data_IF_431935079568
#
_entry.id   IF_431935079568
#
_cell.length_a   1.000
_cell.length_b   1.000
_cell.length_c   1.000
_cell.angle_alpha   90.00
_cell.angle_beta   90.00
_cell.angle_gamma   90.00
#
_symmetry.space_group_name_H-M   'P 1'
#
loop_
_entity.id
_entity.type
_entity.pdbx_description
1 polymer ?
#
# COMPACT_ATOMS: atom_id res chain seq x y z
N UNK A 1 2.47 -4.30 13.46
CA UNK A 1 3.35 -4.44 14.87
C UNK A 1 3.18 -6.20 14.78
N UNK A 2 3.48 -7.05 13.39
CA UNK A 2 3.95 -8.18 13.49
C UNK A 2 4.87 -8.63 14.05
N UNK A 3 6.05 -7.90 14.05
CA UNK A 3 7.79 -7.96 14.42
C UNK A 3 7.28 -8.15 16.14
N UNK A 4 6.70 -7.14 16.53
CA UNK A 4 6.37 -7.07 18.25
C UNK A 4 5.94 -8.32 18.76
N UNK A 5 4.52 -8.92 17.81
CA UNK A 5 3.64 -10.07 18.28
C UNK A 5 4.65 -11.17 18.28
N UNK A 6 5.22 -11.49 17.66
CA UNK A 6 6.27 -12.72 17.47
C UNK A 6 7.14 -12.71 19.35
N UNK A 7 7.24 -11.60 20.29
CA UNK A 7 7.68 -11.67 21.14
C UNK A 7 9.41 -12.11 21.01
N UNK A 8 10.13 -12.27 19.34
CA UNK A 8 10.91 -13.08 18.67
C UNK A 8 12.28 -11.48 18.84
N UNK A 9 11.76 -10.72 18.82
CA UNK A 9 12.41 -9.47 18.51
C UNK A 9 12.68 -8.11 19.56
N UNK A 10 13.81 -7.35 19.70
CA UNK A 10 13.57 -6.12 20.18
C UNK A 10 13.53 -4.80 18.80
N UNK A 11 12.42 -4.64 18.86
CA UNK A 11 12.05 -3.82 17.76
C UNK A 11 12.58 -2.22 17.83
N UNK A 12 13.24 -1.71 17.15
CA UNK A 12 13.26 -0.42 16.82
C UNK A 12 12.01 0.30 15.42
N UNK A 13 11.35 1.07 16.46
CA UNK A 13 10.81 2.18 15.38
C UNK A 13 11.46 3.35 15.31
N UNK A 14 11.71 4.03 13.96
CA UNK A 14 12.46 5.15 13.72
C UNK A 14 11.76 6.06 12.72
N UNK A 15 11.46 7.20 13.75
CA UNK A 15 10.81 8.15 13.37
C UNK A 15 11.74 10.14 13.50
N UNK A 16 10.89 10.58 13.06
CA UNK A 16 11.20 12.47 12.93
C UNK A 16 10.59 12.84 14.05
N UNK A 17 9.53 12.33 14.31
CA UNK A 17 9.14 13.10 15.97
C UNK A 17 8.37 12.05 16.40
N UNK A 18 9.17 11.56 17.49
CA UNK A 18 9.01 10.57 18.79
C UNK A 18 8.13 11.29 19.64
N UNK A 19 7.79 12.26 19.95
CA UNK A 19 6.25 12.82 20.83
C UNK A 19 5.10 12.66 20.17
N UNK A 20 4.74 12.14 18.50
CA UNK A 20 3.94 12.08 18.03
C UNK A 20 2.71 11.06 18.87
N UNK A 21 1.54 11.12 18.82
CA UNK A 21 0.88 9.94 19.26
C UNK A 21 1.17 8.54 18.48
N UNK A 22 1.12 8.03 17.24
CA UNK A 22 1.26 6.76 16.93
C UNK A 22 2.68 6.79 17.26
N UNK A 23 3.77 7.18 17.52
CA UNK A 23 5.07 7.42 17.93
C UNK A 23 5.06 6.53 19.56
N UNK A 24 4.18 7.15 20.54
CA UNK A 24 3.44 6.57 21.77
C UNK A 24 3.21 5.63 21.65
N UNK A 25 1.95 4.85 20.62
CA UNK A 25 0.78 4.00 20.50
C UNK A 25 2.07 2.86 20.36
N UNK A 26 3.12 3.36 19.32
CA UNK A 26 4.01 2.00 19.13
C UNK A 26 5.00 1.75 20.24
N UNK A 27 5.08 2.29 20.83
CA UNK A 27 6.09 2.73 22.32
C UNK A 27 5.30 1.66 23.67
N UNK A 28 4.19 1.81 23.40
CA UNK A 28 3.04 1.18 24.64
C UNK A 28 3.01 -0.07 24.25
N UNK A 29 3.48 -0.43 23.25
CA UNK A 29 3.25 -1.92 22.38
C UNK A 29 4.88 -2.42 22.47
N UNK A 30 5.57 -1.58 22.90
CA UNK A 30 7.14 -2.26 23.48
C UNK A 30 8.38 -2.01 22.39
N UNK A 31 7.67 -1.30 21.57
CA UNK A 31 8.58 -0.68 20.25
C UNK A 31 9.49 0.38 21.10
N UNK A 32 10.92 0.31 20.81
CA UNK A 32 12.20 1.68 21.27
C UNK A 32 11.63 2.50 19.77
N UNK A 33 11.33 3.56 20.40
CA UNK A 33 11.26 4.98 19.44
C UNK A 33 12.34 5.38 19.18
N UNK A 34 13.08 5.44 18.23
CA UNK A 34 14.10 6.34 18.04
C UNK A 34 13.82 7.38 17.19
N UNK A 35 14.35 8.56 17.30
CA UNK A 35 14.87 9.69 16.58
C UNK A 35 15.41 9.66 15.61
N UNK A 36 15.07 9.69 14.27
CA UNK A 36 15.86 9.59 13.24
C UNK A 36 15.12 10.09 11.73
N UNK A 37 15.96 11.21 11.28
CA UNK A 37 15.37 11.54 9.88
C UNK A 37 16.44 10.71 8.83
N UNK A 38 15.82 9.95 8.05
CA UNK A 38 16.42 9.58 6.69
C UNK A 38 17.66 9.69 5.82
N UNK A 39 16.87 11.02 5.66
CA UNK A 39 17.84 12.33 5.01
C UNK A 39 19.53 12.69 5.94
N UNK A 40 19.21 11.93 6.80
CA UNK A 40 20.43 12.82 7.45
C UNK A 40 21.51 11.29 7.67
N UNK A 41 22.67 11.45 7.15
CA UNK A 41 23.17 10.26 6.99
C UNK A 41 23.83 9.81 8.33
N UNK A 42 24.14 10.58 9.41
CA UNK A 42 24.48 9.98 10.45
C UNK A 42 23.48 9.84 11.37
N UNK A 43 22.30 9.80 11.67
CA UNK A 43 21.24 9.23 11.81
C UNK A 43 21.20 7.91 11.54
N UNK A 44 20.82 7.86 10.02
CA UNK A 44 20.83 6.40 9.71
C UNK A 44 21.95 5.34 9.87
N UNK A 45 23.15 5.99 10.24
CA UNK A 45 24.05 5.31 10.98
C UNK A 45 23.94 4.81 12.36
N UNK A 46 23.33 5.56 13.22
CA UNK A 46 23.00 5.55 14.81
C UNK A 46 21.93 4.51 14.75
N UNK A 47 20.80 4.65 14.15
CA UNK A 47 19.18 3.82 14.08
C UNK A 47 19.89 2.57 13.60
N UNK A 48 20.85 2.37 12.60
CA UNK A 48 21.40 1.29 12.50
C UNK A 48 22.17 0.10 13.36
N UNK A 49 23.03 1.18 14.13
CA UNK A 49 24.17 0.66 14.83
C UNK A 49 22.97 -0.15 16.29
N UNK A 50 24.07 -1.53 15.71
CA UNK A 50 23.75 -2.48 16.90
C UNK A 50 22.46 -3.56 16.25
N UNK A 51 22.03 -3.22 15.02
CA UNK A 51 20.45 -4.13 14.47
C UNK A 51 21.38 -4.83 13.64
N UNK A 52 20.25 -6.37 13.81
CA UNK A 52 20.88 -7.73 12.88
C UNK A 52 19.92 -7.36 11.93
N UNK A 53 18.60 -6.28 11.86
CA UNK A 53 17.77 -6.58 10.57
C UNK A 53 17.34 -5.57 10.48
N UNK A 54 17.08 -4.75 9.02
CA UNK A 54 16.51 -3.70 9.12
C UNK A 54 15.46 -4.16 8.08
N UNK A 55 14.00 -3.74 8.24
CA UNK A 55 13.03 -3.07 6.95
C UNK A 55 13.02 -1.78 6.78
N UNK A 56 13.81 -1.60 5.38
CA UNK A 56 13.42 -0.18 4.98
C UNK A 56 12.73 0.11 3.77
N UNK A 57 11.60 1.36 3.96
CA UNK A 57 10.67 1.93 3.69
C UNK A 57 10.95 3.26 3.54
N UNK A 58 11.20 3.94 1.76
CA UNK A 58 11.47 5.15 1.61
C UNK A 58 10.13 5.47 0.44
N UNK A 59 9.74 6.56 1.02
CA UNK A 59 8.50 7.23 0.07
C UNK A 59 9.21 8.19 -0.77
N UNK A 60 8.63 8.34 -1.93
CA UNK A 60 9.27 9.29 -3.08
C UNK A 60 7.92 10.06 -2.77
N UNK A 61 6.49 10.46 -2.24
CA UNK A 61 5.68 10.67 -2.27
C UNK A 61 5.92 12.16 -1.09
N UNK A 62 5.81 13.01 -0.92
CA UNK A 62 5.12 14.25 -0.14
C UNK A 62 3.80 14.27 0.48
N UNK A 63 2.86 14.41 1.22
CA UNK A 63 1.97 14.09 1.39
C UNK A 63 1.10 15.62 1.02
N UNK A 64 2.07 16.58 1.48
CA UNK A 64 1.94 17.86 0.59
C UNK A 64 1.75 18.23 -0.80
N UNK A 65 2.35 17.34 -1.58
CA UNK A 65 2.23 17.03 -3.25
C UNK A 65 1.80 15.47 -3.73
N UNK A 66 1.65 15.16 -2.85
CA UNK A 66 0.52 13.81 -3.29
C UNK A 66 -0.75 13.35 -2.30
N UNK A 67 -1.81 13.84 -2.27
CA UNK A 67 -2.95 13.32 -1.27
C UNK A 67 -3.04 12.16 -1.31
N UNK A 68 -2.63 11.13 -0.29
CA UNK A 68 -3.01 9.82 0.40
C UNK A 68 -3.39 8.33 -0.68
N UNK A 69 -4.04 8.73 -2.00
CA UNK A 69 -4.26 7.43 -2.54
C UNK A 69 -4.11 8.06 -4.56
N UNK A 70 -4.18 6.70 -4.80
CA UNK A 70 -4.39 6.24 -6.08
C UNK A 70 -5.40 6.83 -7.44
N UNK A 71 -6.30 7.00 -6.82
CA UNK A 71 -7.56 7.13 -7.20
C UNK A 71 -7.99 8.32 -6.30
N UNK A 72 -9.28 9.35 -6.93
CA UNK A 72 -9.90 10.19 -5.85
C UNK A 72 -11.68 9.49 -5.83
N UNK A 73 -11.97 9.48 -4.49
CA UNK A 73 -13.51 8.93 -4.48
C UNK A 73 -14.25 10.48 -4.62
N UNK A 74 -15.34 10.53 -5.83
CA UNK A 74 -16.12 11.81 -5.65
C UNK A 74 -17.44 11.30 -5.69
N UNK A 75 -18.36 11.95 -5.02
CA UNK A 75 -19.74 11.74 -4.62
C UNK A 75 -20.83 12.62 -5.76
N UNK A 76 -21.15 12.38 -6.49
CA UNK A 76 -22.71 12.82 -7.53
C UNK A 76 -23.72 12.93 -6.59
N UNK A 77 -23.95 14.33 -7.20
CA UNK A 77 -25.52 14.32 -6.57
C UNK A 77 -26.73 13.27 -6.60
N UNK A 78 -26.50 12.34 -7.58
CA UNK A 78 -27.46 11.24 -7.72
C UNK A 78 -27.48 10.35 -7.06
N UNK A 79 -26.13 10.15 -5.64
CA UNK A 79 -25.53 9.57 -4.95
C UNK A 79 -24.73 8.39 -5.26
N UNK A 80 -24.60 8.42 -6.58
CA UNK A 80 -23.76 7.55 -7.11
C UNK A 80 -21.92 7.73 -6.47
N UNK A 81 -21.10 7.18 -6.16
CA UNK A 81 -19.85 6.95 -6.07
C UNK A 81 -18.46 6.88 -7.36
N UNK A 82 -18.09 7.95 -7.43
CA UNK A 82 -16.65 7.86 -8.66
C UNK A 82 -15.37 7.59 -8.17
N UNK A 83 -14.84 6.21 -8.80
CA UNK A 83 -13.57 6.84 -8.67
C UNK A 83 -12.68 6.69 -9.86
N UNK A 84 -12.04 8.05 -9.49
CA UNK A 84 -11.35 8.53 -10.41
C UNK A 84 -10.05 8.30 -11.05
N UNK A 85 -9.82 7.10 -12.06
CA UNK A 85 -8.04 6.82 -12.50
C UNK A 85 -8.39 7.04 -14.06
N UNK A 86 -7.45 8.23 -14.60
CA UNK A 86 -7.24 8.31 -15.49
C UNK A 86 -6.41 7.37 -16.78
N UNK A 87 -7.09 6.71 -17.71
CA UNK A 87 -6.90 6.32 -18.93
C UNK A 87 -6.72 5.37 -18.66
N UNK A 88 -7.26 4.47 -17.50
CA UNK A 88 -7.16 2.92 -17.31
C UNK A 88 -8.52 2.72 -17.70
N UNK A 89 -8.69 0.83 -18.06
CA UNK A 89 -10.06 0.79 -18.39
C UNK A 89 -10.71 -0.36 -17.08
N UNK A 90 -11.86 -0.40 -17.32
CA UNK A 90 -12.64 -1.07 -16.62
C UNK A 90 -12.00 -2.71 -16.28
N UNK A 91 -11.50 -3.40 -17.53
CA UNK A 91 -10.53 -4.71 -17.55
C UNK A 91 -9.43 -4.36 -16.90
N UNK A 92 -8.94 -3.58 -16.94
CA UNK A 92 -7.53 -3.38 -16.43
C UNK A 92 -7.40 -4.15 -14.97
N UNK A 93 -6.14 -4.57 -14.68
CA UNK A 93 -6.30 -5.52 -14.18
C UNK A 93 -4.82 -4.51 -12.87
N UNK A 94 -4.78 -4.44 -11.53
CA UNK A 94 -3.94 -4.22 -10.70
C UNK A 94 -3.08 -5.13 -9.65
N UNK A 95 -2.51 -5.45 -8.85
CA UNK A 95 -2.37 -6.18 -7.56
C UNK A 95 -2.37 -5.38 -6.54
N UNK A 96 -3.10 -6.23 -5.55
CA UNK A 96 -3.03 -5.45 -4.44
C UNK A 96 -3.18 -5.82 -3.39
N UNK A 97 -3.16 -4.79 -2.24
CA UNK A 97 -2.67 -5.52 -0.83
C UNK A 97 -3.45 -4.69 -0.35
N UNK A 98 -3.70 -5.61 1.17
CA UNK A 98 -3.93 -4.56 2.91
C UNK A 98 -2.21 -4.04 3.02
N UNK A 99 -2.09 -3.12 2.81
CA UNK A 99 -0.70 -2.44 3.60
C UNK A 99 -0.79 -2.56 4.86
N UNK A 100 -1.72 -2.52 5.96
CA UNK A 100 -1.85 -2.10 6.98
C UNK A 100 -2.02 -3.36 7.94
N UNK A 101 -2.62 -4.37 7.07
CA UNK A 101 -2.82 -5.60 8.40
C UNK A 101 -1.93 -7.09 7.50
N UNK A 102 -1.46 -6.83 6.13
CA UNK A 102 -0.94 -7.80 5.80
C UNK A 102 0.66 -7.80 5.46
N UNK A 103 1.28 -6.55 4.95
CA UNK A 103 2.87 -6.22 5.07
C UNK A 103 3.29 -7.15 6.13
N UNK A 104 3.32 -6.30 7.47
CA UNK A 104 3.65 -6.93 8.28
C UNK A 104 3.83 -8.31 8.65
N UNK A 105 2.74 -9.57 8.37
CA UNK A 105 2.83 -10.95 8.91
C UNK A 105 3.86 -10.97 7.76
N UNK A 106 4.21 -10.56 6.31
CA UNK A 106 4.67 -11.39 5.27
C UNK A 106 6.19 -11.00 5.25
N UNK A 107 6.79 -9.45 5.62
CA UNK A 107 7.84 -9.31 6.67
C UNK A 107 8.70 -10.24 7.51
N UNK A 108 7.33 -10.45 8.53
CA UNK A 108 8.22 -11.29 10.10
C UNK A 108 7.96 -12.59 9.58
N UNK A 109 7.73 -13.24 8.43
CA UNK A 109 8.25 -14.63 8.06
C UNK A 109 9.45 -15.14 7.38
N UNK A 110 9.47 -13.78 6.36
CA UNK A 110 10.83 -13.51 5.34
C UNK A 110 11.71 -13.80 6.35
N UNK A 111 11.92 -12.99 7.88
CA UNK A 111 12.49 -12.56 8.95
C UNK A 111 12.82 -13.89 9.84
N UNK A 112 11.91 -14.59 9.64
CA UNK A 112 11.82 -15.93 10.45
C UNK A 112 12.35 -17.13 9.60
N UNK A 113 12.47 -17.26 8.49
CA UNK A 113 12.71 -18.34 7.28
C UNK A 113 13.99 -17.75 6.98
N UNK A 114 15.02 -16.59 7.51
CA UNK A 114 15.86 -16.19 7.59
C UNK A 114 16.69 -15.91 5.81
N UNK A 115 17.72 -15.67 5.65
CA UNK A 115 18.82 -15.07 4.61
C UNK A 115 19.08 -16.50 3.70
N UNK A 116 19.19 -17.54 4.46
CA UNK A 116 19.66 -18.76 3.94
C UNK A 116 18.26 -19.26 2.74
N UNK A 117 17.15 -18.70 2.58
CA UNK A 117 16.29 -19.19 1.99
C UNK A 117 15.70 -17.61 0.93
N UNK A 118 15.75 -16.71 1.24
CA UNK A 118 15.51 -15.22 0.72
C UNK A 118 16.65 -14.26 0.47
N UNK A 119 18.40 -14.30 0.65
CA UNK A 119 18.62 -13.29 0.18
C UNK A 119 19.12 -13.31 -0.97
N UNK A 120 18.90 -12.33 -1.55
CA UNK A 120 18.47 -11.70 -3.48
C UNK A 120 17.29 -12.15 -4.00
N UNK A 121 16.16 -12.80 -2.97
CA UNK A 121 14.64 -12.66 -3.74
C UNK A 121 14.08 -11.77 -3.79
N UNK A 122 13.51 -11.61 -5.15
CA UNK A 122 12.40 -10.59 -5.13
C UNK A 122 10.91 -11.46 -4.78
N UNK A 123 10.41 -11.02 -3.89
CA UNK A 123 8.97 -11.19 -3.24
C UNK A 123 7.48 -10.15 -3.44
N UNK A 124 7.04 -10.63 -4.39
CA UNK A 124 5.70 -9.37 -5.13
C UNK A 124 4.85 -9.86 -3.65
N UNK A 125 4.43 -8.33 -3.22
CA UNK A 125 3.34 -8.28 -1.73
C UNK A 125 1.79 -8.11 -2.88
N UNK A 126 0.96 -9.13 -3.19
CA UNK A 126 -0.06 -8.80 -3.59
C UNK A 126 -1.07 -10.23 -3.09
N UNK A 127 -2.27 -9.87 -2.69
CA UNK A 127 -3.35 -10.64 -2.08
C UNK A 127 -4.08 -11.51 -3.09
N UNK A 128 -4.31 -10.15 -4.41
CA UNK A 128 -5.04 -11.02 -5.59
C UNK A 128 -4.60 -9.74 -6.69
N UNK A 129 -4.85 -10.47 -8.11
CA UNK A 129 -4.73 -9.36 -9.16
C UNK A 129 -6.66 -9.13 -9.52
N UNK A 130 -6.89 -7.69 -9.61
CA UNK A 130 -8.31 -7.92 -9.31
C UNK A 130 -8.75 -6.03 -10.89
N UNK A 131 -9.15 -6.81 -11.36
CA UNK A 131 -9.71 -5.37 -12.25
C UNK A 131 -10.41 -4.44 -11.72
N UNK A 132 -10.26 -2.81 -12.10
CA UNK A 132 -11.10 -1.70 -11.55
C UNK A 132 -12.10 -1.94 -11.74
N UNK A 133 -13.16 -2.64 -12.77
CA UNK A 133 -14.40 -2.78 -12.57
C UNK A 133 -15.05 -3.54 -11.65
N UNK A 134 -14.17 -4.58 -11.01
CA UNK A 134 -14.59 -5.58 -10.31
C UNK A 134 -14.48 -4.87 -8.98
N UNK A 135 -13.42 -4.20 -8.41
CA UNK A 135 -13.49 -3.05 -7.40
C UNK A 135 -14.83 -2.45 -7.32
N UNK A 136 -15.17 -1.45 -8.27
CA UNK A 136 -16.28 -0.57 -8.14
C UNK A 136 -17.80 -1.86 -8.32
N UNK A 137 -17.66 -3.04 -8.54
CA UNK A 137 -18.80 -3.99 -8.32
C UNK A 137 -18.50 -4.40 -6.70
N UNK A 138 -17.58 -4.97 -5.97
CA UNK A 138 -17.12 -5.32 -4.69
C UNK A 138 -17.58 -3.91 -3.85
N UNK A 139 -17.34 -2.79 -4.02
CA UNK A 139 -17.75 -1.77 -3.44
C UNK A 139 -19.16 -1.47 -3.53
N UNK A 140 -19.72 -1.56 -4.33
CA UNK A 140 -21.16 -1.41 -4.24
C UNK A 140 -22.01 -2.38 -3.69
N UNK A 141 -21.78 -3.65 -3.90
CA UNK A 141 -21.92 -4.60 -2.93
C UNK A 141 -21.67 -4.34 -1.53
N UNK A 142 -20.77 -4.11 -0.87
CA UNK A 142 -20.32 -4.09 0.42
C UNK A 142 -21.21 -2.59 0.85
N UNK A 143 -21.50 -1.51 0.07
CA UNK A 143 -21.63 -0.56 0.52
C UNK A 143 -23.50 -0.05 0.67
N UNK A 144 -23.72 -0.72 -0.61
CA UNK A 144 -24.55 -0.13 -1.31
C UNK A 144 -25.28 0.99 -1.88
N UNK A 145 -23.95 1.72 -2.14
CA UNK A 145 -24.00 2.63 -2.81
C UNK A 145 -23.28 2.33 -4.13
N UNK A 146 -24.36 3.03 -5.30
CA UNK A 146 -23.44 2.58 -7.02
C UNK A 146 -21.82 3.13 -7.22
N UNK A 147 -21.06 2.44 -7.43
CA UNK A 147 -19.83 2.57 -7.69
C UNK A 147 -19.16 2.67 -8.98
N UNK A 148 -18.58 3.50 -9.67
CA UNK A 148 -17.97 3.54 -11.15
C UNK A 148 -16.78 4.22 -10.73
N UNK A 149 -16.05 3.27 -12.37
CA UNK A 149 -15.02 3.93 -12.42
C UNK A 149 -15.20 5.35 -13.33
N UNK A 150 -14.84 6.28 -13.18
CA UNK A 150 -14.46 7.16 -14.11
C UNK A 150 -12.56 7.36 -14.45
N UNK A 151 -12.49 7.05 -15.99
CA UNK A 151 -11.46 7.87 -16.83
C UNK A 151 -11.45 7.98 -17.42
N UNK A 152 -10.78 9.78 -17.14
CA UNK A 152 -10.64 10.75 -17.68
C UNK A 152 -9.39 10.90 -19.02
N UNK A 153 -9.48 11.66 -19.79
CA UNK A 153 -8.44 12.05 -20.69
C UNK A 153 -6.97 12.82 -20.06
N UNK A 154 -6.56 12.94 -20.71
CA UNK A 154 -5.38 13.71 -20.04
C UNK A 154 -5.96 15.82 -20.14
N UNK A 155 -6.34 15.77 -21.57
CA UNK A 155 -6.88 17.09 -20.93
C UNK A 155 -8.30 17.21 -20.19
N UNK A 156 -9.52 16.30 -19.78
CA UNK A 156 -10.52 16.26 -18.59
C UNK A 156 -9.38 16.32 -17.81
N UNK A 157 -8.35 15.67 -17.17
CA UNK A 157 -7.86 15.14 -15.83
C UNK A 157 -7.03 16.60 -15.66
N UNK A 158 -6.44 17.23 -16.83
CA UNK A 158 -5.90 18.93 -16.29
C UNK A 158 -7.17 20.07 -16.03
N UNK A 159 -8.06 19.52 -16.85
CA UNK A 159 -9.09 20.73 -16.61
C UNK A 159 -9.61 19.88 -15.31
N UNK A 160 -10.22 18.91 -14.95
CA UNK A 160 -11.02 18.47 -13.63
C UNK A 160 -10.43 18.34 -12.34
N UNK A 161 -8.91 17.15 -12.71
CA UNK A 161 -8.68 16.87 -11.88
C UNK A 161 -6.99 16.82 -11.65
N UNK A 162 -6.53 18.07 -11.56
CA UNK A 162 -5.20 18.55 -11.66
C UNK A 162 -3.76 17.71 -11.09
N UNK A 163 -4.36 17.51 -9.62
CA UNK A 163 -3.44 16.43 -9.22
C UNK A 163 -3.35 15.74 -9.72
N UNK A 164 -4.42 14.51 -10.34
CA UNK A 164 -4.34 13.77 -11.06
C UNK A 164 -3.29 13.08 -12.58
N UNK A 165 -3.14 14.55 -12.94
CA UNK A 165 -2.94 15.13 -14.21
C UNK A 165 -1.18 15.08 -14.79
N UNK A 166 -0.32 14.74 -13.89
CA UNK A 166 1.32 14.94 -13.96
C UNK A 166 1.85 13.78 -14.69
N UNK A 167 2.67 13.95 -15.58
CA UNK A 167 3.45 13.40 -15.94
C UNK A 167 3.70 11.27 -15.76
N UNK A 168 4.20 12.11 -14.38
CA UNK A 168 4.48 10.39 -13.80
C UNK A 168 3.18 9.46 -13.56
N UNK A 169 2.00 10.16 -12.98
CA UNK A 169 0.66 9.32 -12.80
C UNK A 169 0.40 9.14 -14.77
N UNK A 170 0.33 9.68 -15.53
CA UNK A 170 -0.03 9.46 -16.75
C UNK A 170 0.93 8.08 -17.10
N UNK A 171 2.38 8.13 -16.64
CA UNK A 171 2.88 6.90 -17.24
C UNK A 171 3.03 5.73 -16.26
N UNK A 172 2.27 5.57 -14.91
CA UNK A 172 2.36 5.16 -13.92
C UNK A 172 0.66 4.35 -14.86
N UNK A 173 -0.19 4.77 -15.25
CA UNK A 173 -1.13 4.52 -15.49
C UNK A 173 -1.01 4.08 -16.90
N UNK A 174 -0.26 4.08 -17.63
CA UNK A 174 0.07 3.52 -19.02
C UNK A 174 0.58 2.34 -18.84
N UNK A 175 1.24 2.01 -17.58
CA UNK A 175 2.12 0.85 -16.96
C UNK A 175 1.39 -0.03 -16.26
N UNK A 176 -0.07 0.27 -15.74
CA UNK A 176 -0.68 -0.44 -15.36
C UNK A 176 -1.77 -1.10 -16.19
N UNK A 177 -1.99 -0.58 -17.58
CA UNK A 177 -2.24 -0.63 -18.87
C UNK A 177 -2.12 -2.20 -19.45
N UNK A 178 -0.28 -2.25 -19.25
CA UNK A 178 0.40 -2.92 -19.94
C UNK A 178 0.61 -4.30 -18.70
N UNK A 179 0.84 -3.92 -17.95
CA UNK A 179 1.71 -4.97 -17.01
C UNK A 179 1.21 -4.89 -15.56
N UNK A 180 0.60 -4.54 -15.17
CA UNK A 180 -0.02 -3.88 -13.45
C UNK A 180 0.59 -3.83 -13.21
N UNK A 181 0.88 -3.72 -11.40
CA UNK A 181 1.03 -2.48 -10.50
C UNK A 181 2.77 -3.14 -10.58
N UNK A 182 2.95 -4.65 -10.39
CA UNK A 182 4.25 -5.37 -10.08
C UNK A 182 4.90 -5.66 -11.43
N UNK A 183 4.28 -5.45 -12.54
CA UNK A 183 4.82 -5.90 -13.96
C UNK A 183 4.43 -7.03 -14.25
N UNK A 184 5.37 -7.68 -15.36
CA UNK A 184 5.49 -8.94 -16.11
C UNK A 184 6.34 -10.06 -15.26
N UNK A 185 7.05 -9.17 -14.47
CA UNK A 185 8.37 -10.18 -14.19
C UNK A 185 7.87 -10.74 -12.77
N UNK A 186 6.54 -10.04 -12.05
CA UNK A 186 5.85 -10.87 -10.71
C UNK A 186 3.85 -11.11 -11.19
N UNK A 187 4.38 -11.56 -12.23
CA UNK A 187 2.62 -12.47 -12.86
C UNK A 187 2.22 -13.80 -11.71
N UNK A 188 2.99 -14.31 -11.05
CA UNK A 188 2.76 -15.22 -10.27
C UNK A 188 3.02 -14.32 -8.45
N UNK A 189 1.95 -14.89 -7.76
CA UNK A 189 1.59 -13.72 -6.50
C UNK A 189 1.28 -15.25 -5.65
N UNK A 190 1.78 -16.79 -5.72
CA UNK A 190 1.48 -17.58 -5.34
C UNK A 190 2.09 -17.59 -3.55
N UNK A 191 3.35 -17.13 -3.78
CA UNK A 191 3.88 -16.85 -2.87
C UNK A 191 4.23 -16.57 -1.41
N UNK A 192 2.87 -15.07 -1.94
CA UNK A 192 2.57 -14.11 -0.98
C UNK A 192 1.81 -15.03 -0.05
N UNK A 193 0.68 -15.55 -0.62
CA UNK A 193 -0.18 -16.71 0.18
C UNK A 193 0.55 -17.57 1.15
N UNK A 194 1.30 -18.26 0.48
CA UNK A 194 2.58 -19.25 0.94
C UNK A 194 3.13 -18.37 2.35
N UNK A 195 3.48 -17.49 2.24
CA UNK A 195 3.76 -16.39 3.42
C UNK A 195 2.90 -16.33 4.26
N UNK A 196 2.18 -15.58 3.77
CA UNK A 196 0.82 -15.16 4.55
C UNK A 196 -0.52 -16.22 4.42
N UNK A 197 -0.66 -17.26 5.12
CA UNK A 197 -2.04 -17.88 4.49
C UNK A 197 -3.47 -17.28 4.78
N UNK A 198 -3.66 -16.30 5.92
CA UNK A 198 -4.80 -15.49 5.96
C UNK A 198 -4.74 -14.25 5.30
N UNK A 199 -4.28 -14.17 4.53
CA UNK A 199 -4.02 -12.56 3.29
C UNK A 199 -5.34 -12.43 3.18
N UNK A 200 -5.96 -10.53 3.32
CA UNK A 200 -7.31 -10.24 2.88
C UNK A 200 -6.96 -10.36 1.01
N UNK A 201 -8.63 -11.10 1.19
CA UNK A 201 -8.87 -10.67 -0.55
C UNK A 201 -9.69 -9.00 -0.30
N UNK A 202 -9.92 -8.16 -1.15
CA UNK A 202 -9.91 -6.98 -1.39
C UNK A 202 -11.80 -6.72 -0.75
N UNK A 203 -12.02 -7.89 -1.37
CA UNK A 203 -13.71 -8.17 -0.96
C UNK A 203 -14.12 -7.62 0.94
N UNK A 204 -12.85 -8.69 1.91
CA UNK A 204 -12.73 -8.95 2.95
C UNK A 204 -12.35 -7.16 3.86
N UNK A 205 -11.45 -6.86 2.51
CA UNK A 205 -10.46 -5.33 3.29
C UNK A 205 -11.98 -4.11 3.14
N UNK A 206 -12.58 -4.58 1.75
CA UNK A 206 -14.01 -3.55 1.51
C UNK A 206 -14.77 -3.56 2.75
N UNK A 207 -15.11 -4.97 2.65
CA UNK A 207 -16.38 -5.09 4.24
C UNK A 207 -15.59 -4.23 5.61
N UNK A 208 -14.65 -4.81 5.69
CA UNK A 208 -13.88 -4.16 7.09
C UNK A 208 -14.12 -2.58 6.99
N UNK A 209 -13.56 -1.65 5.69
CA UNK A 209 -13.03 -0.56 5.96
C UNK A 209 -14.17 -0.12 5.29
N UNK A 210 -15.27 0.15 4.32
CA UNK A 210 -16.44 0.69 3.96
C UNK A 210 -17.45 0.33 4.08
N UNK A 211 -18.15 -0.73 4.58
CA UNK A 211 -19.65 -1.22 4.68
C UNK A 211 -20.22 -0.18 5.81
N UNK A 212 -19.50 0.87 6.78
CA UNK A 212 -19.85 1.93 7.69
C UNK A 212 -19.46 3.24 6.81
N UNK A 213 -19.42 3.27 5.97
CA UNK A 213 -19.37 4.58 5.01
C UNK A 213 -19.88 4.41 3.81
#
# INVERSE_FOLDING_TARGET
NALLATGKHRVRALTRRPESDQAKALAAKGAEVFKADLSNREDVKNALNGADIAFIVTNFFDPSIFPNNIAKEERQDDGTSEFIIPIVKEDTTIEIIDAETDTGAIVAKVIEEGPEKWNGKKIPFASERISFGKIAEILTKVTGRQFKLRSPNREEAEKEFPALASEELFDMYRWFNKCGVLGKEFSDISITKDLHPNINSFEQYAYKNWSNK
#
